data_IF_820926702967
#
_entry.id   IF_820926702967
#
_cell.length_a   1.000
_cell.length_b   1.000
_cell.length_c   1.000
_cell.angle_alpha   90.00
_cell.angle_beta   90.00
_cell.angle_gamma   90.00
#
_symmetry.space_group_name_H-M   'P 1'
#
loop_
_entity.id
_entity.type
_entity.pdbx_description
1 polymer ?
#
# COMPACT_ATOMS: atom_id res chain seq x y z
N UNK A 1 11.27 9.57 22.82
CA UNK A 1 10.77 7.94 23.25
C UNK A 1 9.52 9.16 24.04
N UNK A 2 9.88 10.03 25.01
CA UNK A 2 8.51 10.76 25.27
C UNK A 2 7.59 11.55 24.71
N UNK A 3 8.12 12.06 23.57
CA UNK A 3 7.42 12.70 22.46
C UNK A 3 6.39 12.00 21.69
N UNK A 4 6.92 10.75 21.17
CA UNK A 4 5.95 9.35 20.67
C UNK A 4 5.32 9.28 21.49
N UNK A 5 5.19 9.22 23.22
CA UNK A 5 4.32 8.61 23.94
C UNK A 5 2.98 9.84 24.34
N UNK A 6 3.74 10.85 24.53
CA UNK A 6 2.55 12.08 24.91
C UNK A 6 1.55 12.01 23.44
N UNK A 7 2.12 11.80 22.22
CA UNK A 7 1.38 12.24 20.82
C UNK A 7 0.43 10.80 20.90
N UNK A 8 0.87 9.92 21.20
CA UNK A 8 0.21 8.79 20.79
C UNK A 8 -0.95 8.84 21.79
N UNK A 9 -0.79 8.98 23.33
CA UNK A 9 -1.72 8.95 24.49
C UNK A 9 -2.43 10.14 24.50
N UNK A 10 -2.41 11.25 23.70
CA UNK A 10 -3.47 12.53 23.09
C UNK A 10 -4.14 11.82 22.16
N UNK A 11 -3.50 11.16 20.97
CA UNK A 11 -4.69 10.38 19.65
C UNK A 11 -5.35 9.50 20.66
N UNK A 12 -5.73 8.16 21.28
CA UNK A 12 -5.87 7.72 21.81
C UNK A 12 -7.16 8.31 22.86
N UNK A 13 -6.84 9.60 23.35
CA UNK A 13 -8.25 9.90 24.29
C UNK A 13 -9.47 9.87 22.97
N UNK A 14 -8.79 10.46 21.82
CA UNK A 14 -9.84 10.57 20.99
C UNK A 14 -10.58 9.00 20.50
N UNK A 15 -11.39 9.48 19.51
CA UNK A 15 -12.27 8.18 18.52
C UNK A 15 -11.57 7.99 17.69
N UNK A 16 -10.45 8.84 16.55
CA UNK A 16 -10.26 8.53 15.84
C UNK A 16 -9.35 7.46 15.41
N UNK A 17 -8.95 6.93 14.46
CA UNK A 17 -8.47 6.47 13.72
C UNK A 17 -6.84 6.62 13.93
N UNK A 18 -6.00 5.76 14.23
CA UNK A 18 -4.22 6.14 14.59
C UNK A 18 -3.72 4.66 13.23
N UNK A 19 -2.98 5.45 12.03
CA UNK A 19 -2.34 4.61 11.49
C UNK A 19 -0.49 5.20 11.17
N UNK A 20 0.20 3.85 11.75
CA UNK A 20 1.66 4.76 11.70
C UNK A 20 2.83 3.62 10.84
N UNK A 21 3.28 4.29 10.17
CA UNK A 21 4.59 4.02 8.92
C UNK A 21 5.93 3.95 10.22
N UNK A 22 6.44 3.09 10.52
CA UNK A 22 7.45 3.10 11.44
C UNK A 22 9.16 2.50 10.89
N UNK A 23 9.52 2.86 10.34
CA UNK A 23 10.71 2.50 9.75
C UNK A 23 11.51 2.07 10.39
N UNK A 24 11.97 2.09 11.71
CA UNK A 24 12.80 1.78 13.31
C UNK A 24 12.18 1.14 14.35
N UNK A 25 10.55 0.78 14.09
CA UNK A 25 9.99 0.07 14.97
C UNK A 25 10.25 0.28 16.40
N UNK A 26 10.23 1.74 16.44
CA UNK A 26 10.07 2.47 17.77
C UNK A 26 9.09 2.61 18.25
N UNK A 27 7.87 2.60 17.22
CA UNK A 27 6.68 2.47 17.81
C UNK A 27 5.76 1.43 18.50
N UNK A 28 6.33 0.56 18.35
CA UNK A 28 5.82 -1.38 18.66
C UNK A 28 5.55 -0.90 20.50
N UNK A 29 6.62 -0.83 21.05
CA UNK A 29 6.21 -1.38 22.36
C UNK A 29 4.69 0.04 22.99
N UNK A 30 4.73 1.05 21.92
CA UNK A 30 3.70 1.87 22.58
C UNK A 30 2.09 1.68 22.22
N UNK A 31 2.36 0.89 20.82
CA UNK A 31 1.19 0.62 19.85
C UNK A 31 0.39 -0.58 21.41
N UNK A 32 1.38 -1.79 20.99
CA UNK A 32 0.82 -2.86 21.81
C UNK A 32 0.81 -2.26 23.48
N UNK A 33 0.79 -1.45 23.71
CA UNK A 33 1.06 -1.16 25.39
C UNK A 33 -0.64 -0.45 25.52
N UNK A 34 -0.91 -0.21 24.38
CA UNK A 34 -2.36 0.65 24.33
C UNK A 34 -3.50 -0.40 23.30
N UNK A 35 -3.02 -1.19 23.30
CA UNK A 35 -4.12 -2.16 22.54
C UNK A 35 -4.08 -2.35 21.40
N UNK A 36 -3.32 -2.04 20.49
CA UNK A 36 -2.89 -1.39 18.77
C UNK A 36 -2.65 -2.68 18.80
N UNK A 37 -2.67 -2.55 17.20
CA UNK A 37 -1.85 -3.99 16.62
C UNK A 37 -0.68 -3.36 15.99
N UNK A 38 0.44 -4.06 16.14
CA UNK A 38 1.94 -3.97 15.46
C UNK A 38 2.56 -5.29 14.67
N UNK A 39 2.33 -4.63 13.05
CA UNK A 39 2.79 -5.60 12.40
C UNK A 39 4.11 -5.24 11.95
N UNK A 40 5.06 -5.99 12.27
CA UNK A 40 6.82 -5.73 12.46
C UNK A 40 6.94 -6.64 10.85
N UNK A 41 6.71 -5.91 10.15
CA UNK A 41 6.97 -6.77 7.89
C UNK A 41 8.54 -7.04 8.07
N UNK A 42 8.35 -8.28 7.67
CA UNK A 42 10.21 -9.02 7.40
C UNK A 42 9.75 -9.82 6.18
N UNK A 43 10.97 -9.96 5.64
CA UNK A 43 10.66 -11.19 4.77
C UNK A 43 10.42 -12.63 5.18
N UNK A 44 9.69 -13.55 4.90
CA UNK A 44 9.33 -14.84 5.34
C UNK A 44 8.63 -14.57 6.73
N UNK A 45 8.29 -13.43 7.11
CA UNK A 45 7.38 -13.40 8.11
C UNK A 45 5.88 -14.20 7.90
N UNK A 46 5.29 -14.49 8.21
CA UNK A 46 4.06 -15.00 8.04
C UNK A 46 2.81 -13.74 8.32
N UNK A 47 3.00 -12.62 8.24
CA UNK A 47 2.55 -11.91 8.18
C UNK A 47 2.74 -10.84 6.75
N UNK A 48 0.96 -11.06 6.63
CA UNK A 48 0.89 -10.97 4.55
C UNK A 48 -0.49 -9.60 4.94
N UNK A 49 -0.12 -8.60 4.19
CA UNK A 49 -1.02 -7.64 3.66
C UNK A 49 -1.00 -7.43 2.55
N UNK A 50 -2.54 -7.51 1.88
CA UNK A 50 -2.82 -7.59 0.46
C UNK A 50 -3.81 -6.37 0.36
N UNK A 51 -3.52 -5.73 -0.46
CA UNK A 51 -3.66 -4.03 -0.80
C UNK A 51 -5.19 -4.34 -2.14
N UNK A 52 -4.99 -5.69 -2.35
CA UNK A 52 -6.40 -6.10 -3.53
C UNK A 52 -7.62 -6.74 -2.60
N UNK A 53 -7.46 -6.86 -1.68
CA UNK A 53 -8.71 -7.41 -1.26
C UNK A 53 -9.94 -6.95 -1.14
N UNK A 54 -10.91 -7.66 -1.49
CA UNK A 54 -12.32 -7.35 -1.36
C UNK A 54 -13.42 -7.20 -0.25
N UNK A 55 -13.89 -6.77 0.20
CA UNK A 55 -15.01 -6.83 1.38
C UNK A 55 -16.21 -7.29 0.59
N UNK A 56 -16.60 -8.48 1.23
CA UNK A 56 -17.99 -8.35 1.23
C UNK A 56 -19.39 -7.54 0.92
N UNK A 57 -19.16 -6.10 1.30
CA UNK A 57 -19.99 -5.29 1.11
C UNK A 57 -19.51 -4.90 -0.38
N UNK A 58 -18.33 -4.86 -0.98
CA UNK A 58 -18.27 -4.48 -2.65
C UNK A 58 -18.72 -5.85 -3.15
N UNK A 59 -17.79 -6.65 -2.49
CA UNK A 59 -17.97 -8.65 -3.47
C UNK A 59 -19.98 -7.97 -4.00
N UNK A 60 -20.83 -8.04 -2.75
CA UNK A 60 -22.38 -8.40 -3.46
C UNK A 60 -22.94 -6.47 -3.39
N UNK A 61 -22.28 -5.93 -3.31
CA UNK A 61 -22.64 -4.50 -4.10
C UNK A 61 -23.42 -4.19 -5.72
N UNK A 62 -23.73 -3.08 -5.71
CA UNK A 62 -24.18 -2.80 -7.76
C UNK A 62 -22.95 -2.51 -8.58
N UNK A 63 -23.01 -3.19 -9.86
CA UNK A 63 -21.99 -2.93 -11.07
C UNK A 63 -21.64 -1.28 -10.51
N UNK A 64 -22.19 -0.20 -10.24
CA UNK A 64 -21.33 0.89 -10.52
C UNK A 64 -20.80 1.02 -9.13
N UNK A 65 -20.51 0.28 -7.85
CA UNK A 65 -19.73 0.22 -6.63
C UNK A 65 -18.48 -0.87 -6.93
N UNK A 66 -18.78 -1.39 -7.86
CA UNK A 66 -17.63 -2.15 -8.39
C UNK A 66 -16.85 -1.82 -9.30
N UNK A 67 -17.24 -1.31 -10.49
CA UNK A 67 -16.64 -0.11 -11.29
C UNK A 67 -15.90 0.50 -10.61
N UNK A 68 -16.23 1.18 -9.91
CA UNK A 68 -15.81 2.22 -9.02
C UNK A 68 -14.12 1.89 -8.19
N UNK A 69 -14.65 0.99 -7.07
CA UNK A 69 -13.56 -0.28 -6.62
C UNK A 69 -12.33 -0.58 -7.50
N UNK A 70 -12.92 -1.37 -8.94
CA UNK A 70 -11.94 -1.86 -9.92
C UNK A 70 -10.89 -0.60 -10.11
N UNK A 71 -11.51 0.84 -10.67
CA UNK A 71 -10.88 1.85 -11.25
C UNK A 71 -9.87 2.26 -9.80
N UNK A 72 -10.62 2.19 -8.42
CA UNK A 72 -9.36 2.10 -7.52
C UNK A 72 -8.06 1.27 -7.20
N UNK A 73 -8.45 0.08 -7.52
CA UNK A 73 -7.39 -0.96 -7.65
C UNK A 73 -6.74 -0.70 -8.34
N UNK A 74 -7.03 -0.30 -9.76
CA UNK A 74 -5.99 -0.11 -11.14
C UNK A 74 -4.97 0.74 -10.90
N UNK A 75 -5.51 1.71 -10.05
CA UNK A 75 -4.17 2.80 -9.65
C UNK A 75 -3.25 1.96 -8.83
N UNK A 76 -3.62 1.38 -8.04
CA UNK A 76 -3.07 0.86 -7.09
C UNK A 76 -2.14 -0.15 -7.90
N UNK A 77 -2.54 -1.10 -8.53
CA UNK A 77 -1.69 -1.80 -9.03
C UNK A 77 -1.10 -1.09 -9.80
N UNK A 78 -1.00 -0.56 -10.34
CA UNK A 78 -0.20 0.50 -11.05
C UNK A 78 0.94 1.09 -10.56
N UNK A 79 0.90 1.85 -9.50
CA UNK A 79 1.89 2.00 -8.36
C UNK A 79 2.82 1.49 -7.61
N UNK A 80 2.25 0.26 -7.26
CA UNK A 80 2.60 -1.06 -6.62
C UNK A 80 3.79 -1.75 -7.76
N UNK A 81 3.08 -1.65 -8.86
CA UNK A 81 4.05 -2.29 -10.39
C UNK A 81 5.05 -1.50 -10.80
N UNK A 82 4.97 0.20 -10.44
CA UNK A 82 5.80 0.97 -10.82
C UNK A 82 6.71 0.96 -9.65
N UNK A 83 6.55 0.82 -8.59
CA UNK A 83 7.51 1.11 -7.57
C UNK A 83 7.98 -0.40 -7.30
N UNK A 84 7.71 -1.38 -7.80
CA UNK A 84 8.77 -3.03 -8.10
C UNK A 84 9.55 -2.65 -8.96
N UNK A 85 9.25 -2.14 -10.24
CA UNK A 85 10.07 -2.00 -11.29
C UNK A 85 11.30 -1.27 -11.11
N UNK A 86 11.93 -0.54 -10.24
CA UNK A 86 12.78 0.28 -9.67
C UNK A 86 13.82 0.40 -10.85
N UNK A 87 14.45 -0.60 -11.43
CA UNK A 87 15.81 -0.80 -12.45
C UNK A 87 15.07 -0.25 -13.98
N UNK A 88 13.81 -0.23 -14.13
CA UNK A 88 13.07 -0.55 -15.22
C UNK A 88 11.78 1.03 -15.49
N UNK A 89 11.74 2.07 -16.52
CA UNK A 89 11.53 2.60 -16.65
C UNK A 89 9.79 2.41 -16.84
N UNK A 90 9.00 2.56 -15.76
CA UNK A 90 7.67 2.10 -15.98
C UNK A 90 6.79 2.98 -17.22
N UNK A 91 6.32 3.28 -18.49
CA UNK A 91 6.00 3.88 -18.96
C UNK A 91 4.39 3.66 -19.09
N UNK A 92 3.78 4.03 -20.25
CA UNK A 92 2.35 3.93 -20.28
C UNK A 92 1.85 2.87 -21.28
N UNK A 93 2.85 2.23 -21.61
CA UNK A 93 2.32 0.85 -22.37
C UNK A 93 2.19 0.07 -21.02
N UNK A 94 3.28 -0.13 -19.97
CA UNK A 94 3.23 -0.92 -18.59
C UNK A 94 2.08 -0.75 -18.07
N UNK A 95 1.58 0.86 -18.04
CA UNK A 95 0.38 0.64 -17.16
C UNK A 95 -0.86 0.09 -18.09
N UNK A 96 -0.58 0.33 -19.22
CA UNK A 96 -2.02 -0.44 -19.77
C UNK A 96 -2.00 -2.09 -19.65
N UNK A 97 -0.82 -2.94 -19.76
CA UNK A 97 -0.79 -4.35 -19.33
C UNK A 97 -1.24 -4.35 -18.02
N UNK A 98 -1.13 -3.60 -17.19
CA UNK A 98 -1.59 -3.74 -15.56
C UNK A 98 -3.01 -3.56 -15.39
N UNK A 99 -3.50 -2.87 -16.52
CA UNK A 99 -4.67 -2.49 -16.13
C UNK A 99 -5.55 -3.31 -16.60
N UNK A 100 -5.24 -3.69 -17.88
CA UNK A 100 -6.17 -4.79 -18.28
C UNK A 100 -6.07 -6.38 -17.53
N UNK A 101 -5.10 -6.62 -16.86
CA UNK A 101 -4.52 -7.69 -16.04
C UNK A 101 -5.54 -7.57 -14.92
N UNK A 102 -5.30 -6.22 -14.30
CA UNK A 102 -6.09 -6.22 -13.23
C UNK A 102 -8.16 -6.63 -13.54
N UNK A 103 -8.37 -5.32 -14.38
CA UNK A 103 -9.24 -5.75 -14.81
C UNK A 103 -9.89 -6.97 -14.56
N UNK A 104 -9.12 -8.33 -15.20
CA UNK A 104 -9.21 -10.05 -15.52
C UNK A 104 -9.15 -10.71 -14.54
N UNK A 105 -8.06 -9.95 -13.66
CA UNK A 105 -8.34 -10.79 -11.87
C UNK A 105 -9.56 -10.56 -11.35
N UNK A 106 -10.19 -8.87 -11.68
CA UNK A 106 -11.19 -8.91 -10.42
C UNK A 106 -12.56 -9.17 -11.21
N UNK A 107 -12.90 -9.27 -12.77
CA UNK A 107 -14.04 -10.46 -12.98
C UNK A 107 -13.97 -11.61 -12.84
N UNK A 108 -13.16 -12.35 -12.31
CA UNK A 108 -13.06 -13.39 -11.75
C UNK A 108 -13.51 -13.36 -10.80
N UNK A 109 -13.21 -12.68 -9.84
CA UNK A 109 -12.94 -12.44 -8.58
C UNK A 109 -14.64 -12.24 -8.49
N UNK A 110 -14.86 -11.06 -9.33
CA UNK A 110 -17.03 -10.96 -8.87
C UNK A 110 -17.49 -12.08 -9.82
N UNK A 111 -17.18 -12.85 -10.43
CA UNK A 111 -17.83 -14.10 -10.89
C UNK A 111 -17.90 -15.29 -10.12
N UNK A 112 -17.19 -14.94 -9.51
CA UNK A 112 -17.70 -16.25 -7.82
C UNK A 112 -19.42 -16.42 -7.41
N UNK A 113 -20.04 -17.29 -7.20
CA UNK A 113 -20.79 -17.47 -6.74
C UNK A 113 -20.96 -16.77 -4.77
N UNK A 114 -20.07 -16.26 -4.29
CA UNK A 114 -19.85 -16.30 -2.76
C UNK A 114 -18.25 -15.73 -3.28
N UNK A 115 -17.83 -15.04 -2.08
CA UNK A 115 -16.36 -14.33 -2.11
C UNK A 115 -15.40 -15.73 -1.62
N UNK A 116 -14.88 -16.53 -1.88
CA UNK A 116 -14.03 -17.78 -1.58
C UNK A 116 -12.72 -17.26 -1.47
N UNK A 117 -12.05 -16.63 -2.74
CA UNK A 117 -10.69 -16.50 -3.23
C UNK A 117 -10.92 -14.91 -3.40
N UNK A 118 -9.99 -14.50 -2.68
CA UNK A 118 -9.13 -12.99 -2.56
C UNK A 118 -8.47 -12.48 -3.70
N UNK A 119 -8.82 -11.70 -4.53
CA UNK A 119 -7.59 -11.16 -5.28
C UNK A 119 -6.16 -11.09 -4.61
N UNK A 120 -4.86 -10.92 -5.20
CA UNK A 120 -3.69 -11.27 -4.57
C UNK A 120 -2.85 -10.39 -5.73
N UNK A 121 -1.34 -10.01 -5.44
CA UNK A 121 -0.47 -9.98 -6.04
C UNK A 121 -0.06 -10.88 -6.88
N UNK A 122 -0.34 -12.34 -6.59
CA UNK A 122 0.32 -13.60 -7.28
C UNK A 122 -0.63 -13.57 -8.50
N UNK A 123 -2.70 -13.42 -8.20
CA UNK A 123 -3.22 -13.74 -9.39
C UNK A 123 -2.70 -12.33 -10.35
N UNK A 124 -2.62 -11.30 -9.63
CA UNK A 124 -2.30 -10.09 -10.83
C UNK A 124 -1.33 -10.86 -11.75
N UNK A 125 -0.24 -10.88 -11.28
CA UNK A 125 1.15 -11.88 -12.18
C UNK A 125 0.64 -12.76 -12.95
N UNK A 126 -0.12 -13.62 -12.57
CA UNK A 126 -0.73 -15.06 -13.24
C UNK A 126 -1.81 -14.35 -14.78
N UNK A 127 -2.29 -13.45 -14.39
CA UNK A 127 -2.89 -12.54 -15.83
C UNK A 127 -2.24 -12.36 -16.59
N UNK A 128 -0.76 -11.24 -15.78
CA UNK A 128 0.05 -10.54 -16.89
C UNK A 128 0.98 -12.39 -17.50
N UNK A 129 0.94 -12.85 -16.78
CA UNK A 129 1.57 -14.14 -17.53
C UNK A 129 0.65 -14.69 -18.97
N UNK A 130 -0.67 -14.74 -18.57
CA UNK A 130 -1.27 -15.31 -19.67
C UNK A 130 -1.42 -14.18 -20.82
N UNK A 131 -1.24 -12.40 -20.88
CA UNK A 131 -0.47 -12.02 -21.34
C UNK A 131 0.42 -12.16 -22.56
N UNK A 132 1.19 -12.60 -21.53
CA UNK A 132 2.95 -12.80 -22.43
C UNK A 132 2.80 -13.96 -23.45
N UNK A 133 2.03 -14.65 -22.64
CA UNK A 133 1.92 -16.48 -23.42
C UNK A 133 0.60 -15.62 -24.81
N UNK A 134 0.10 -14.61 -24.69
CA UNK A 134 -1.05 -14.78 -25.58
C UNK A 134 -0.18 -13.07 -26.99
N UNK A 135 0.87 -12.92 -26.09
CA UNK A 135 1.78 -11.07 -27.25
C UNK A 135 1.56 -11.69 -28.73
N UNK A 136 1.06 -11.08 -28.71
CA UNK A 136 1.46 -10.81 -30.47
C UNK A 136 2.77 -11.41 -31.27
N UNK A 137 3.48 -10.44 -31.47
CA UNK A 137 4.91 -9.96 -31.46
C UNK A 137 5.92 -9.63 -30.34
N UNK A 138 7.09 -9.80 -30.89
CA UNK A 138 8.02 -9.26 -29.92
C UNK A 138 7.95 -8.12 -29.04
N UNK A 139 7.47 -7.06 -29.83
CA UNK A 139 7.39 -6.23 -29.35
C UNK A 139 6.28 -5.74 -28.28
N UNK A 140 5.64 -7.03 -28.15
CA UNK A 140 4.52 -6.31 -26.96
C UNK A 140 4.79 -7.72 -25.28
N UNK A 141 5.68 -8.41 -26.08
CA UNK A 141 6.72 -9.54 -25.74
C UNK A 141 7.99 -9.02 -24.75
N UNK A 142 8.29 -7.73 -25.14
CA UNK A 142 9.47 -6.71 -24.37
C UNK A 142 9.16 -5.76 -23.79
N UNK A 143 7.36 -5.90 -23.36
CA UNK A 143 6.35 -4.12 -22.86
C UNK A 143 6.26 -5.57 -21.71
N UNK A 144 6.05 -6.41 -21.60
CA UNK A 144 4.77 -7.81 -20.48
C UNK A 144 6.21 -8.70 -19.96
N UNK A 145 6.96 -8.69 -20.55
CA UNK A 145 8.10 -9.56 -20.00
C UNK A 145 8.81 -9.53 -18.39
N UNK A 146 9.36 -7.83 -18.81
CA UNK A 146 9.89 -7.14 -17.77
C UNK A 146 8.70 -7.38 -16.15
N UNK A 147 7.48 -6.68 -16.29
CA UNK A 147 6.64 -6.77 -15.74
C UNK A 147 6.65 -7.97 -14.77
N UNK A 148 6.32 -9.08 -15.35
CA UNK A 148 6.46 -10.07 -15.35
C UNK A 148 7.53 -10.89 -14.35
N UNK A 149 8.83 -10.31 -14.89
CA UNK A 149 9.85 -10.75 -14.19
C UNK A 149 10.18 -10.05 -12.90
N UNK A 150 9.43 -8.87 -12.76
CA UNK A 150 10.09 -8.01 -11.77
C UNK A 150 9.21 -8.51 -10.47
N UNK A 151 7.81 -8.93 -10.90
CA UNK A 151 6.53 -9.72 -9.88
C UNK A 151 7.50 -10.89 -9.01
N UNK A 152 8.24 -11.28 -9.51
CA UNK A 152 8.67 -12.80 -9.56
C UNK A 152 9.16 -13.01 -7.78
N UNK A 153 9.94 -11.36 -7.55
CA UNK A 153 10.46 -11.54 -5.28
C UNK A 153 9.53 -11.39 -5.34
N UNK A 154 8.00 -10.98 -5.13
CA UNK A 154 7.23 -10.29 -4.54
C UNK A 154 6.22 -11.21 -4.76
N UNK A 155 6.18 -12.53 -5.22
CA UNK A 155 5.04 -13.52 -5.38
C UNK A 155 5.85 -14.65 -5.31
N UNK A 156 7.16 -15.29 -5.74
CA UNK A 156 7.47 -16.69 -5.11
C UNK A 156 8.66 -16.29 -4.45
N UNK A 157 9.42 -15.19 -4.65
CA UNK A 157 10.33 -14.66 -3.70
C UNK A 157 10.95 -14.67 -2.61
N UNK A 158 11.75 -13.78 -2.04
CA UNK A 158 11.98 -13.62 -0.75
C UNK A 158 11.09 -12.98 0.70
N UNK A 159 10.42 -11.96 -0.75
CA UNK A 159 9.92 -10.58 -0.47
C UNK A 159 8.18 -10.60 -0.54
N UNK A 160 7.57 -11.93 -0.14
CA UNK A 160 6.61 -12.31 -0.70
C UNK A 160 5.12 -11.95 0.15
N UNK A 161 5.32 -10.86 1.08
CA UNK A 161 4.37 -10.27 2.30
C UNK A 161 3.48 -9.67 1.45
N UNK A 162 3.40 -9.35 0.25
CA UNK A 162 2.32 -8.95 -0.27
C UNK A 162 1.59 -9.87 -1.01
N UNK A 163 2.37 -10.77 -1.29
CA UNK A 163 1.15 -12.27 -1.99
C UNK A 163 -0.01 -12.84 -1.84
N UNK A 164 0.39 -12.83 -1.01
CA UNK A 164 -1.26 -13.75 -0.38
C UNK A 164 -2.13 -12.82 0.58
N UNK A 165 -3.54 -13.23 0.69
CA UNK A 165 -4.54 -12.69 1.52
C UNK A 165 -4.09 -12.55 2.74
N UNK A 166 -4.53 -10.86 3.13
CA UNK A 166 -3.96 -10.98 4.80
C UNK A 166 -4.06 -11.31 5.69
N UNK A 167 -3.01 -11.70 6.19
CA UNK A 167 -3.23 -12.75 7.68
C UNK A 167 -3.18 -11.78 9.04
N UNK A 168 -3.17 -10.84 8.70
CA UNK A 168 -3.55 -9.55 10.19
C UNK A 168 -5.15 -9.28 9.82
N UNK A 169 -5.26 -8.74 10.79
CA UNK A 169 -6.88 -8.21 11.59
C UNK A 169 -6.31 -6.65 11.40
N UNK A 170 -7.07 -6.15 10.31
CA UNK A 170 -6.90 -4.48 10.05
C UNK A 170 -7.63 -3.55 10.48
N UNK A 171 -8.78 -3.91 11.26
CA UNK A 171 -10.60 -3.65 12.56
C UNK A 171 -9.70 -2.79 13.46
N UNK A 172 -8.73 -2.96 13.49
CA UNK A 172 -7.94 -1.80 14.94
C UNK A 172 -8.13 -0.54 14.32
N UNK A 173 -8.22 0.13 15.60
CA UNK A 173 -8.07 1.63 15.58
C UNK A 173 -6.54 2.13 15.56
N UNK A 174 -5.97 1.34 16.12
CA UNK A 174 -3.99 2.21 16.22
C UNK A 174 -3.53 1.00 15.37
N UNK A 175 -3.27 1.04 14.25
CA UNK A 175 -2.26 0.10 13.74
C UNK A 175 -0.98 0.71 13.46
N UNK A 176 0.06 -0.26 13.94
CA UNK A 176 1.70 0.20 13.29
C UNK A 176 2.22 -0.65 12.41
N UNK A 177 2.84 -0.37 11.40
CA UNK A 177 3.53 -0.85 10.36
C UNK A 177 5.19 -0.72 10.52
N UNK A 178 5.59 -1.91 11.28
CA UNK A 178 7.32 -1.75 11.07
C UNK A 178 8.13 -2.22 9.99
N UNK A 179 9.02 -1.32 9.54
CA UNK A 179 9.61 -1.48 8.61
C UNK A 179 11.46 -2.31 9.28
N UNK A 180 11.60 -1.98 9.74
CA UNK A 180 12.65 -2.17 10.36
C UNK A 180 13.99 -3.45 9.70
N UNK A 181 12.84 -4.80 9.66
CA UNK A 181 13.55 -5.81 9.11
C UNK A 181 12.99 -6.04 7.30
N UNK A 182 12.87 -4.77 6.92
CA UNK A 182 12.28 -5.11 5.23
C UNK A 182 13.77 -4.42 4.32
N UNK A 183 14.45 -5.17 3.82
CA UNK A 183 15.20 -4.58 3.12
C UNK A 183 15.00 -2.90 1.99
N UNK A 184 15.56 -2.29 2.32
CA UNK A 184 15.25 -1.11 2.05
C UNK A 184 15.12 -0.71 0.61
N UNK A 185 15.67 -1.76 0.01
CA UNK A 185 15.49 -1.61 -1.94
C UNK A 185 13.63 -2.17 -1.54
N UNK A 186 12.99 -3.11 -1.39
CA UNK A 186 12.13 -3.30 -1.03
C UNK A 186 10.74 -2.21 -0.28
N UNK A 187 10.98 -1.29 0.49
CA UNK A 187 10.10 -0.57 1.30
C UNK A 187 9.04 0.19 0.86
N UNK A 188 9.77 0.68 -1.21
CA UNK A 188 8.57 1.29 -1.56
C UNK A 188 7.36 0.63 -2.21
N UNK A 189 7.15 -0.59 -2.44
CA UNK A 189 6.32 -1.38 -2.83
C UNK A 189 5.41 -1.68 -1.24
N UNK A 190 5.88 -1.82 -0.16
CA UNK A 190 5.50 -2.11 0.92
C UNK A 190 4.68 -0.78 1.46
N UNK A 191 5.16 0.83 1.15
CA UNK A 191 4.70 2.15 1.29
C UNK A 191 3.48 2.06 0.44
N UNK A 192 3.53 1.89 -0.57
CA UNK A 192 2.47 1.73 -1.63
C UNK A 192 1.21 1.23 -1.11
N UNK A 193 1.80 -0.09 -0.49
CA UNK A 193 0.70 -1.01 0.02
C UNK A 193 -0.19 -0.16 1.19
N UNK A 194 0.77 -0.03 2.03
CA UNK A 194 0.42 0.64 3.76
C UNK A 194 -0.33 2.24 2.92
N UNK A 195 0.13 2.89 2.30
CA UNK A 195 -0.38 4.37 1.97
C UNK A 195 -2.16 3.63 1.48
N UNK A 196 -1.98 2.90 0.04
CA UNK A 196 -3.09 2.37 -0.09
C UNK A 196 -4.30 2.09 0.79
N UNK A 197 -3.61 1.14 1.30
CA UNK A 197 -4.78 0.64 2.51
C UNK A 197 -5.03 2.17 3.56
N UNK A 198 -4.26 2.79 4.25
CA UNK A 198 -4.45 4.30 4.65
C UNK A 198 -5.76 4.74 3.82
N UNK A 199 -5.45 5.08 2.79
CA UNK A 199 -6.53 5.93 2.18
C UNK A 199 -7.84 5.51 2.32
N UNK A 200 -8.23 3.83 1.93
CA UNK A 200 -9.29 3.06 1.78
C UNK A 200 -9.65 3.36 3.45
N UNK A 201 -8.93 3.31 4.31
CA UNK A 201 -9.48 2.96 5.78
C UNK A 201 -9.76 4.53 6.08
N UNK A 202 -9.36 5.93 5.45
CA UNK A 202 -9.73 7.24 5.46
C UNK A 202 -11.06 7.88 4.84
N UNK A 203 -10.98 7.17 3.79
CA UNK A 203 -12.60 7.17 2.72
C UNK A 203 -13.64 6.54 3.82
N UNK A 204 -13.57 5.22 4.32
CA UNK A 204 -14.36 4.54 4.96
C UNK A 204 -15.05 4.74 6.57
N UNK A 205 -13.68 5.90 7.29
CA UNK A 205 -13.48 6.68 8.35
C UNK A 205 -14.72 7.95 8.18
N UNK A 206 -14.63 8.95 6.56
CA UNK A 206 -14.99 9.65 6.86
C UNK A 206 -16.69 9.25 6.61
N UNK A 207 -17.29 8.74 5.76
CA UNK A 207 -18.19 8.29 5.74
C UNK A 207 -18.57 7.99 7.22
N UNK A 208 -18.00 7.57 8.74
CA UNK A 208 -18.51 7.21 9.92
C UNK A 208 -17.83 8.98 10.33
N UNK A 209 -17.95 9.73 9.89
CA UNK A 209 -17.61 10.54 10.70
C UNK A 209 -16.41 11.01 11.52
N UNK A 210 -15.44 9.85 11.48
CA UNK A 210 -13.87 9.58 12.21
C UNK A 210 -12.88 9.95 11.92
N UNK A 211 -11.99 11.46 12.18
CA UNK A 211 -10.77 11.37 11.62
C UNK A 211 -9.54 10.02 11.48
N UNK A 212 -8.84 10.19 10.99
CA UNK A 212 -7.73 9.08 10.73
C UNK A 212 -6.26 10.00 10.99
N UNK A 213 -5.58 9.79 11.41
CA UNK A 213 -4.45 10.43 11.85
C UNK A 213 -3.43 8.94 11.48
N UNK A 214 -2.56 9.52 10.64
CA UNK A 214 -1.54 8.79 9.54
C UNK A 214 -0.09 9.68 10.11
N UNK A 215 0.68 8.44 11.17
CA UNK A 215 1.96 9.09 11.67
C UNK A 215 3.09 8.33 10.63
N UNK A 216 3.66 9.16 10.00
CA UNK A 216 5.40 8.98 9.70
C UNK A 216 6.64 9.40 10.04
N UNK A 217 7.33 8.11 10.82
CA UNK A 217 8.08 8.01 11.61
C UNK A 217 9.32 8.21 10.18
N UNK A 218 10.39 8.71 10.63
CA UNK A 218 11.78 9.41 10.06
C UNK A 218 11.59 9.63 8.73
N UNK A 219 10.67 10.28 8.28
CA UNK A 219 9.99 10.67 6.96
C UNK A 219 11.28 11.18 5.76
N UNK A 220 12.34 11.43 6.58
CA UNK A 220 14.08 11.73 5.21
C UNK A 220 14.45 10.39 5.32
N UNK A 221 14.04 8.73 5.85
CA UNK A 221 14.13 7.76 5.18
C UNK A 221 13.26 7.37 4.12
N UNK A 222 12.03 7.52 4.47
CA UNK A 222 10.69 7.07 3.87
C UNK A 222 10.80 7.85 2.25
N UNK A 223 11.54 8.86 2.07
CA UNK A 223 11.35 9.87 0.69
C UNK A 223 12.74 9.90 0.24
N UNK A 224 13.26 9.16 0.41
CA UNK A 224 14.96 8.75 -0.34
C UNK A 224 15.01 8.98 -1.39
N UNK A 225 13.92 8.01 -2.14
CA UNK A 225 13.57 7.90 -3.83
C UNK A 225 12.30 8.94 -4.06
N UNK A 226 12.91 9.41 -5.30
CA UNK A 226 12.03 10.81 -5.92
C UNK A 226 10.37 10.15 -5.92
N UNK A 227 10.23 8.57 -6.28
CA UNK A 227 8.94 8.34 -6.44
C UNK A 227 7.98 8.19 -5.00
N UNK A 228 8.69 7.36 -4.32
CA UNK A 228 8.30 7.19 -2.76
C UNK A 228 7.88 8.91 -2.10
N UNK A 229 8.25 9.86 -2.52
CA UNK A 229 8.48 11.35 -1.86
C UNK A 229 7.33 11.97 -2.71
N UNK A 230 7.32 11.52 -4.17
CA UNK A 230 5.85 12.08 -4.85
C UNK A 230 4.80 11.50 -4.27
N UNK A 231 4.71 10.03 -4.03
CA UNK A 231 3.86 9.17 -3.62
C UNK A 231 3.29 9.48 -2.02
N UNK A 232 4.03 10.26 -1.29
CA UNK A 232 3.72 10.59 0.42
C UNK A 232 2.78 12.29 0.08
N UNK A 233 3.47 13.30 -0.89
CA UNK A 233 2.77 14.48 -1.35
C UNK A 233 1.59 13.97 -1.86
N UNK A 234 1.33 13.53 -2.86
CA UNK A 234 -0.21 12.89 -3.01
C UNK A 234 -0.87 12.28 -2.23
N UNK A 235 -0.45 11.29 -1.26
CA UNK A 235 -1.07 10.75 -0.07
C UNK A 235 -1.56 11.78 0.66
N UNK A 236 -0.77 13.02 1.08
CA UNK A 236 -1.66 13.91 2.00
C UNK A 236 -1.59 15.04 1.37
N UNK A 237 -2.35 14.93 0.68
CA UNK A 237 -2.93 16.17 -0.38
C UNK A 237 -4.52 15.38 -0.53
N UNK A 238 -4.46 13.86 -0.50
CA UNK A 238 -5.68 13.15 -0.83
C UNK A 238 -6.10 12.90 0.52
N UNK A 239 -5.32 12.56 1.71
CA UNK A 239 -5.81 12.39 3.10
C UNK A 239 -7.04 13.77 3.30
N UNK A 240 -6.13 15.05 3.29
CA UNK A 240 -6.89 16.24 3.50
C UNK A 240 -8.08 16.37 3.21
N UNK A 241 -8.54 15.90 2.11
CA UNK A 241 -9.74 15.68 1.48
C UNK A 241 -10.97 15.07 1.99
N UNK A 242 -10.17 13.62 2.52
CA UNK A 242 -11.27 12.63 3.32
C UNK A 242 -10.68 12.75 4.61
N UNK A 243 -10.55 13.82 5.62
CA UNK A 243 -10.18 14.01 6.62
C UNK A 243 -9.28 13.54 7.45
N UNK A 244 -8.77 12.99 7.07
CA UNK A 244 -7.21 12.33 7.48
C UNK A 244 -5.90 13.62 8.02
N UNK A 245 -5.55 13.25 8.79
CA UNK A 245 -4.56 13.99 9.29
C UNK A 245 -3.29 13.10 9.53
N UNK A 246 -2.15 13.95 8.84
CA UNK A 246 -0.93 13.76 8.08
C UNK A 246 0.43 14.32 9.38
N UNK A 247 0.80 13.31 10.07
CA UNK A 247 1.96 13.92 11.07
C UNK A 247 3.16 13.22 10.63
N UNK A 248 4.27 14.10 10.32
CA UNK A 248 5.02 13.41 9.81
C UNK A 248 6.39 14.03 11.16
N UNK A 249 7.29 13.18 11.29
CA UNK A 249 8.65 13.15 12.26
C UNK A 249 9.47 12.95 11.70
N UNK A 250 10.61 14.07 11.95
CA UNK A 250 11.93 14.05 10.85
C UNK A 250 12.80 14.24 11.89
N UNK A 251 14.37 13.63 12.04
CA UNK A 251 15.23 14.47 12.79
C UNK A 251 15.95 15.44 12.06
N UNK A 252 15.87 15.13 11.07
CA UNK A 252 16.86 16.66 10.40
C UNK A 252 16.38 17.41 9.61
N UNK A 253 15.75 18.57 9.54
CA UNK A 253 14.93 19.28 8.98
C UNK A 253 15.26 20.26 7.75
N UNK A 254 16.72 20.39 7.80
CA UNK A 254 17.62 20.84 6.81
C UNK A 254 17.48 19.51 5.62
N UNK A 255 17.60 18.33 5.90
CA UNK A 255 17.76 17.05 4.86
C UNK A 255 16.10 17.16 4.33
N UNK A 256 15.46 17.69 4.69
CA UNK A 256 14.01 17.86 4.79
C UNK A 256 13.78 19.06 3.52
N UNK A 257 13.85 20.20 3.90
CA UNK A 257 14.33 21.00 2.76
C UNK A 257 15.14 21.32 1.68
N UNK A 258 16.29 20.60 1.95
CA UNK A 258 17.06 20.02 0.69
C UNK A 258 16.34 19.20 -0.58
N UNK A 259 15.46 18.37 0.10
CA UNK A 259 14.05 18.01 -0.77
C UNK A 259 13.35 18.48 -1.05
N UNK A 260 13.21 18.87 -2.61
CA UNK A 260 12.14 19.97 -3.32
C UNK A 260 10.38 19.22 -2.97
N UNK A 261 10.82 18.00 -3.08
CA UNK A 261 9.14 17.18 -2.82
C UNK A 261 8.78 17.44 -1.56
N UNK A 262 9.63 17.08 -0.61
CA UNK A 262 9.19 17.34 1.15
C UNK A 262 9.08 19.07 1.59
N UNK A 263 9.80 19.90 0.26
CA UNK A 263 9.64 21.53 0.44
C UNK A 263 7.83 21.67 -0.28
N UNK A 264 7.07 21.05 -0.27
CA UNK A 264 5.75 20.96 -0.99
C UNK A 264 5.02 20.32 0.00
N UNK A 265 5.05 20.55 0.76
CA UNK A 265 4.28 19.65 1.92
C UNK A 265 4.18 20.23 3.15
#
# INVERSE_FOLDING_TARGET
>A
ARFKSALTATLISTSDDILILDPQNEFKEIVEKYGGSYFDLTPKSKIYINGFEVSDAVFYADKDTKEKFIATQTKYAKSLVAAIMTNILFTQEHATVVSRATRKMFDKIFAQKRLKKQATLRMLREEIKLELENAKDDYDRSIIKPIYNSLEEYTEGSCDMLAYPSTVRLDNRMIGFGLKNVPPDNWEPVMVTVMHYTSTRMEYNQEAQRATHFIVDETQVVSRKGTSAEQLNTAVATFRKYGGICTMAMQNITAALENKMLKEL
#
